data_IF_492621726490
#
_entry.id   IF_492621726490
#
_cell.length_a   1.000
_cell.length_b   1.000
_cell.length_c   1.000
_cell.angle_alpha   90.00
_cell.angle_beta   90.00
_cell.angle_gamma   90.00
#
_symmetry.space_group_name_H-M   'P 1'
#
loop_
_entity.id
_entity.type
_entity.pdbx_description
1 polymer ?
#
# COMPACT_ATOMS: atom_id res chain seq x y z
N UNK A 1 5.57 1.16 5.69
CA UNK A 1 6.51 -0.23 4.99
C UNK A 1 5.60 -0.96 4.78
N UNK A 2 6.20 -1.82 3.58
CA UNK A 2 5.26 -2.59 2.90
C UNK A 2 5.75 -4.20 3.42
N UNK A 3 5.06 -5.00 3.95
CA UNK A 3 5.90 -6.27 4.51
C UNK A 3 4.57 -7.42 3.73
N UNK A 4 5.66 -8.86 3.16
CA UNK A 4 4.50 -10.04 2.71
C UNK A 4 3.89 -10.43 3.91
N UNK A 5 2.93 -10.98 3.37
CA UNK A 5 1.91 -11.52 4.17
C UNK A 5 1.31 -12.85 3.64
N UNK A 6 1.23 -13.89 4.27
CA UNK A 6 0.50 -15.29 3.62
C UNK A 6 0.99 -15.23 2.13
N UNK A 7 2.13 -14.94 1.84
CA UNK A 7 2.85 -15.40 0.33
C UNK A 7 2.69 -14.04 -0.57
N UNK A 8 1.78 -13.03 -0.10
CA UNK A 8 1.27 -11.82 -0.77
C UNK A 8 2.17 -10.56 -0.34
N UNK A 9 2.85 -10.13 -0.95
CA UNK A 9 3.55 -8.45 -1.08
C UNK A 9 2.62 -7.47 -1.81
N UNK A 10 2.43 -6.42 -1.26
CA UNK A 10 1.99 -5.43 -1.34
C UNK A 10 2.78 -4.84 -3.06
N UNK A 11 1.76 -4.43 -3.72
CA UNK A 11 2.34 -4.15 -5.10
C UNK A 11 1.65 -2.87 -5.48
N UNK A 12 2.68 -2.09 -6.48
CA UNK A 12 2.15 -0.70 -7.24
C UNK A 12 1.30 -0.88 -8.84
N UNK A 13 0.81 -0.25 -9.16
CA UNK A 13 0.49 -0.38 -10.46
C UNK A 13 1.22 -0.15 -11.40
N UNK A 14 2.36 0.89 -10.93
CA UNK A 14 3.43 1.86 -11.97
C UNK A 14 4.99 1.22 -11.49
N UNK A 15 5.34 1.36 -12.72
CA UNK A 15 7.12 0.96 -12.31
C UNK A 15 7.67 2.02 -13.01
N UNK A 16 8.53 2.57 -12.42
CA UNK A 16 8.87 3.33 -11.31
C UNK A 16 7.33 3.93 -10.15
N UNK A 17 7.48 3.26 -9.24
CA UNK A 17 6.31 4.22 -8.25
C UNK A 17 6.21 5.50 -7.71
N UNK A 18 5.45 5.79 -7.97
CA UNK A 18 5.25 7.73 -7.64
C UNK A 18 4.86 7.70 -6.57
N UNK A 19 4.16 7.12 -5.73
CA UNK A 19 3.65 7.77 -4.48
C UNK A 19 4.18 7.57 -3.33
N UNK A 20 4.02 7.83 -1.99
CA UNK A 20 4.36 7.73 -0.78
C UNK A 20 4.15 7.07 0.26
N UNK A 21 5.04 6.44 1.30
CA UNK A 21 4.40 5.68 2.27
C UNK A 21 5.25 5.92 3.51
N UNK A 22 4.80 6.74 4.36
CA UNK A 22 5.69 7.07 5.80
C UNK A 22 6.11 6.24 6.07
N UNK A 23 7.47 6.35 6.80
CA UNK A 23 8.51 5.05 7.82
C UNK A 23 7.47 4.25 8.57
N UNK A 24 6.27 5.07 9.60
CA UNK A 24 5.62 4.82 10.38
C UNK A 24 4.31 3.85 9.89
N UNK A 25 3.83 3.88 8.80
CA UNK A 25 2.93 3.38 8.01
C UNK A 25 3.09 2.16 7.58
N UNK A 26 2.12 0.93 7.68
CA UNK A 26 1.88 0.20 7.35
C UNK A 26 1.33 -0.73 6.69
N UNK A 27 1.62 -0.99 5.42
CA UNK A 27 1.02 -1.84 4.39
C UNK A 27 1.50 -3.06 4.25
N UNK A 28 0.73 -4.66 4.41
CA UNK A 28 0.77 -6.03 4.91
C UNK A 28 0.32 -6.33 3.63
N UNK A 29 0.45 -7.08 2.87
CA UNK A 29 0.24 -8.65 2.33
C UNK A 29 -0.44 -8.12 0.79
N UNK A 30 -2.06 -8.41 0.50
CA UNK A 30 -2.62 -8.81 -0.52
C UNK A 30 -3.11 -7.20 -1.29
N UNK A 31 -2.41 -6.31 -1.23
CA UNK A 31 -2.64 -4.72 -1.65
C UNK A 31 -1.80 -3.90 -3.01
N UNK A 32 -2.66 -3.20 -3.80
CA UNK A 32 -2.27 -2.84 -4.50
C UNK A 32 -2.62 -1.39 -4.88
N UNK A 33 -1.25 -0.70 -4.85
CA UNK A 33 -1.44 0.55 -4.70
C UNK A 33 -0.99 1.66 -6.35
N UNK A 34 -2.28 2.59 -6.52
CA UNK A 34 -1.93 3.14 -7.50
C UNK A 34 -1.17 4.86 -7.45
N UNK A 35 -1.14 4.99 -8.69
CA UNK A 35 -0.10 5.96 -9.04
C UNK A 35 -0.25 7.39 -8.05
N UNK A 36 0.64 7.63 -7.82
CA UNK A 36 0.97 9.15 -6.46
C UNK A 36 -0.05 8.97 -5.58
N UNK A 37 -0.08 7.62 -4.86
CA UNK A 37 -1.10 7.05 -3.39
C UNK A 37 0.01 7.35 -2.31
N UNK A 38 -0.57 8.37 -1.66
CA UNK A 38 0.02 8.54 0.19
C UNK A 38 -0.37 8.33 1.27
N UNK A 39 -0.15 7.32 1.65
CA UNK A 39 0.09 6.32 2.91
C UNK A 39 0.60 7.20 3.95
N UNK A 40 0.25 8.02 4.85
CA UNK A 40 0.37 8.84 6.04
C UNK A 40 0.87 7.76 7.41
N UNK A 41 1.62 8.92 8.49
CA UNK A 41 1.65 8.72 9.64
C UNK A 41 0.83 7.60 10.26
N UNK A 42 1.33 6.46 10.41
CA UNK A 42 0.57 5.54 11.95
C UNK A 42 -0.44 4.75 10.65
N UNK A 43 -0.83 5.08 9.65
CA UNK A 43 -1.96 4.30 8.77
C UNK A 43 -1.37 3.11 8.66
N UNK A 44 -2.79 1.58 9.07
CA UNK A 44 -1.96 0.38 8.56
C UNK A 44 -3.34 0.21 7.71
N UNK A 45 -2.45 -0.65 6.36
CA UNK A 45 -3.26 -1.35 5.68
C UNK A 45 -2.91 -2.51 5.80
N UNK A 46 -4.46 -3.60 5.52
CA UNK A 46 -3.89 -5.23 5.77
C UNK A 46 -4.60 -5.93 5.01
N UNK A 47 -4.26 -6.56 3.81
CA UNK A 47 -4.98 -7.39 2.98
C UNK A 47 -4.43 -8.90 3.10
N UNK A 48 -5.12 -9.03 3.94
CA UNK A 48 -4.93 -10.54 4.62
C UNK A 48 -6.01 -11.48 3.98
N UNK A 49 -7.17 -11.48 3.95
CA UNK A 49 -8.39 -12.18 3.40
C UNK A 49 -8.78 -11.67 1.87
N UNK A 50 -8.72 -10.86 1.42
CA UNK A 50 -8.72 -10.20 0.12
C UNK A 50 -8.18 -8.87 -0.35
N UNK A 51 -8.14 -9.09 -1.14
CA UNK A 51 -6.88 -7.86 -2.49
C UNK A 51 -7.61 -6.39 -1.45
N UNK A 52 -7.06 -5.85 -1.51
CA UNK A 52 -7.55 -4.59 -1.25
C UNK A 52 -6.56 -3.49 -2.58
N UNK A 53 -7.37 -2.52 -3.18
CA UNK A 53 -7.04 -1.84 -4.41
C UNK A 53 -6.88 -0.20 -3.84
N UNK A 54 -6.21 0.64 -3.89
CA UNK A 54 -5.79 2.06 -3.30
C UNK A 54 -5.93 2.67 -4.58
N UNK A 55 -6.81 3.45 -5.07
CA UNK A 55 -6.83 4.18 -6.96
C UNK A 55 -5.78 5.08 -6.41
N UNK A 56 -5.82 5.60 -7.99
CA UNK A 56 -4.40 6.90 -8.52
C UNK A 56 -4.93 7.89 -7.28
N UNK A 57 -3.87 8.75 -6.94
CA UNK A 57 -3.70 10.27 -6.28
C UNK A 57 -4.89 9.94 -4.80
N UNK A 58 -5.16 8.80 -4.12
CA UNK A 58 -5.79 8.35 -3.09
C UNK A 58 -4.47 8.90 -1.95
N UNK A 59 -5.33 9.00 -0.60
CA UNK A 59 -4.52 9.73 0.17
C UNK A 59 -4.94 8.88 1.52
N UNK A 60 -4.30 7.98 1.98
CA UNK A 60 -5.11 7.31 3.51
C UNK A 60 -3.99 7.88 4.09
N UNK A 61 -5.20 8.30 5.31
CA UNK A 61 -4.43 8.65 7.31
C UNK A 61 -4.53 8.16 7.90
#
# INVERSE_FOLDING_TARGET
MMYKFQGYTPTTTQQPWNGWIAESATVIGRVELGRQVSIWFGAVIRGDNSLIRIGDFSNVQ
#
